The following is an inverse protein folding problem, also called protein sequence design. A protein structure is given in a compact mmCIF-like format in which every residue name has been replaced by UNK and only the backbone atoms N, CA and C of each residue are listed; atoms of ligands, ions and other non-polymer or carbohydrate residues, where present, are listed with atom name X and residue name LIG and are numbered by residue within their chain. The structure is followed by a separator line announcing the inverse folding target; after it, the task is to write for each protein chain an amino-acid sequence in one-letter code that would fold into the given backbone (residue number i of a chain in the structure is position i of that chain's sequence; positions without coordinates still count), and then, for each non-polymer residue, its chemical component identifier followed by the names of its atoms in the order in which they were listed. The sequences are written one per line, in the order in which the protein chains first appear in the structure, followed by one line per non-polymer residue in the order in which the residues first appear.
data_IF_661468519576
#
_entry.id   IF_661468519576
#
_cell.length_a   1.000
_cell.length_b   1.000
_cell.length_c   1.000
_cell.angle_alpha   90.00
_cell.angle_beta   90.00
_cell.angle_gamma   90.00
#
_symmetry.space_group_name_H-M   'P 1'
#
loop_
_entity.id
_entity.type
_entity.pdbx_description
1 polymer ?
#
# COMPACT_ATOMS: atom_id res chain seq x y z
N UNK A 1 -6.60 -25.84 4.13
CA UNK A 1 -6.39 -24.46 5.19
C UNK A 1 -4.65 -23.50 5.57
N UNK A 2 -3.92 -23.72 4.29
CA UNK A 2 -2.90 -22.66 5.09
C UNK A 2 -3.45 -21.99 4.29
N UNK A 3 -3.44 -21.36 3.07
CA UNK A 3 -3.45 -20.12 2.46
C UNK A 3 -4.28 -19.15 2.81
N UNK A 4 -5.62 -19.17 4.06
CA UNK A 4 -6.46 -18.08 4.38
C UNK A 4 -5.71 -17.47 5.62
N UNK A 5 -4.45 -18.66 6.52
CA UNK A 5 -4.23 -17.99 7.45
C UNK A 5 -2.95 -17.61 7.03
N UNK A 6 -2.57 -17.92 6.32
CA UNK A 6 -0.80 -16.78 5.99
C UNK A 6 -1.05 -15.68 5.82
N UNK A 7 -2.93 -15.54 4.80
CA UNK A 7 -2.88 -14.17 3.98
C UNK A 7 -3.54 -13.02 5.15
N UNK A 8 -4.16 -13.82 6.38
CA UNK A 8 -4.43 -13.19 7.57
C UNK A 8 -3.09 -12.49 8.65
N UNK A 9 -2.40 -13.35 8.44
CA UNK A 9 -0.78 -13.10 9.11
C UNK A 9 -0.19 -12.13 8.74
N UNK A 10 -0.28 -12.25 6.94
CA UNK A 10 0.40 -10.72 6.39
C UNK A 10 0.00 -9.63 6.54
N UNK A 11 -1.41 -9.81 6.47
CA UNK A 11 -2.78 -8.37 6.30
C UNK A 11 -2.36 -7.76 7.94
N UNK A 12 -1.88 -7.68 8.83
CA UNK A 12 -1.39 -7.71 10.06
C UNK A 12 -0.26 -7.36 10.31
N UNK A 13 1.05 -7.81 9.84
CA UNK A 13 2.24 -7.56 9.79
C UNK A 13 2.83 -6.78 8.85
N UNK A 14 2.25 -6.86 7.43
CA UNK A 14 2.77 -5.47 6.23
C UNK A 14 2.32 -4.23 6.88
N UNK A 15 1.27 -3.88 7.30
CA UNK A 15 0.97 -2.31 7.43
C UNK A 15 2.16 -2.30 8.59
N UNK A 16 2.58 -2.71 9.64
CA UNK A 16 3.57 -2.14 10.30
C UNK A 16 5.16 -2.17 9.61
N UNK A 17 5.26 -2.94 8.41
CA UNK A 17 6.34 -3.15 8.06
C UNK A 17 6.31 -2.20 7.14
N UNK A 18 5.13 -1.37 6.67
CA UNK A 18 5.09 0.30 5.66
C UNK A 18 5.91 1.16 6.81
N UNK A 19 5.80 0.75 8.34
CA UNK A 19 6.65 2.29 9.04
C UNK A 19 8.24 1.57 9.37
N UNK A 20 8.56 0.65 8.46
CA UNK A 20 9.96 0.36 9.04
C UNK A 20 11.06 1.88 8.37
N UNK A 21 12.16 1.27 9.61
CA UNK A 21 13.39 2.98 9.20
C UNK A 21 14.26 2.55 7.87
N UNK A 22 14.38 1.03 7.15
CA UNK A 22 14.65 1.00 6.11
C UNK A 22 13.45 0.66 4.95
N UNK A 23 13.73 1.70 3.78
CA UNK A 23 13.22 2.12 2.38
C UNK A 23 12.86 0.67 1.93
N UNK A 24 13.80 -0.18 1.79
CA UNK A 24 13.72 -1.61 1.29
C UNK A 24 12.73 -2.62 2.10
N UNK A 25 12.39 -2.35 3.01
CA UNK A 25 11.66 -3.00 3.66
C UNK A 25 10.20 -2.00 3.58
N UNK A 26 10.02 -0.87 3.64
CA UNK A 26 8.63 -0.68 3.42
C UNK A 26 8.23 -0.60 1.96
N UNK A 27 9.07 -0.50 1.44
CA UNK A 27 8.82 -0.47 -0.50
C UNK A 27 8.43 -2.48 -0.39
N UNK A 28 9.34 -3.62 -0.28
CA UNK A 28 8.74 -4.80 0.00
C UNK A 28 7.81 -4.70 0.10
N UNK A 29 7.48 -4.71 1.67
CA UNK A 29 5.46 -4.42 2.04
C UNK A 29 5.01 -4.17 0.74
N UNK A 30 4.74 -2.69 0.35
CA UNK A 30 4.19 -1.92 -1.14
C UNK A 30 3.80 -3.16 -1.91
N UNK A 31 5.27 -3.87 -2.44
CA UNK A 31 5.02 -4.72 -3.59
C UNK A 31 3.98 -6.07 -3.31
N UNK A 32 4.42 -6.66 -2.00
CA UNK A 32 3.78 -7.66 -1.44
C UNK A 32 2.41 -7.88 -1.46
N UNK A 33 1.62 -6.12 -0.80
CA UNK A 33 -0.06 -5.79 -0.62
C UNK A 33 -0.01 -5.64 -2.03
N UNK A 34 0.21 -5.02 -2.90
CA UNK A 34 -0.10 -5.04 -4.17
C UNK A 34 -0.01 -6.17 -5.09
N UNK A 35 0.73 -7.46 -4.94
CA UNK A 35 0.20 -8.81 -5.32
C UNK A 35 -0.46 -9.23 -4.96
N UNK A 36 -1.32 -9.66 -3.55
CA UNK A 36 -2.49 -9.86 -2.81
C UNK A 36 -3.42 -9.18 -3.28
N UNK A 37 -3.54 -7.89 -4.13
CA UNK A 37 -4.92 -6.96 -4.69
C UNK A 37 -5.67 -7.58 -3.64
N UNK A 38 -7.20 -7.66 -4.20
CA UNK A 38 -8.26 -7.24 -3.54
C UNK A 38 -8.24 -8.65 -1.85
N UNK A 39 -7.46 -9.29 -2.05
CA UNK A 39 -7.07 -10.28 -0.96
C UNK A 39 -6.84 -9.02 0.27
N UNK A 40 -6.45 -8.31 0.08
CA UNK A 40 -4.98 -7.57 0.72
C UNK A 40 -5.73 -5.69 1.42
N UNK A 41 -6.98 -5.50 0.16
CA UNK A 41 -7.73 -4.17 -0.05
C UNK A 41 -8.60 -4.23 1.63
N UNK A 42 -7.80 -4.54 2.98
CA UNK A 42 -8.83 -4.30 3.77
C UNK A 42 -8.37 -2.60 4.10
N UNK A 43 -9.26 -1.90 5.24
CA UNK A 43 -9.25 -0.59 5.47
C UNK A 43 -8.15 -0.02 6.04
N UNK A 44 -7.60 -1.07 7.31
CA UNK A 44 -6.27 -1.00 7.72
C UNK A 44 -5.22 -0.50 6.77
N UNK A 45 -4.96 -1.67 5.88
CA UNK A 45 -4.24 -1.74 4.47
C UNK A 45 -3.91 -0.68 3.52
N UNK A 46 -5.38 -0.45 3.17
CA UNK A 46 -5.22 0.84 2.79
C UNK A 46 -4.89 2.34 3.37
N UNK A 47 -4.91 2.21 4.47
CA UNK A 47 -4.70 3.68 5.16
C UNK A 47 -2.96 3.74 5.14
N UNK A 48 -2.33 2.20 5.45
CA UNK A 48 -1.28 2.48 5.67
C UNK A 48 -0.23 2.30 4.05
N UNK A 49 -0.74 1.94 3.56
CA UNK A 49 -0.35 2.95 2.00
C UNK A 49 -1.10 3.76 1.45
N UNK A 50 -1.78 4.55 2.08
CA UNK A 50 -2.05 6.21 2.04
C UNK A 50 -0.94 6.82 2.36
N UNK A 51 -0.56 6.33 3.80
CA UNK A 51 0.58 7.25 4.13
C UNK A 51 1.81 6.92 3.40
N UNK A 52 2.12 5.64 3.12
CA UNK A 52 3.27 5.58 2.04
C UNK A 52 3.49 6.06 0.56
N UNK A 53 1.75 6.52 0.63
CA UNK A 53 1.92 7.63 -0.86
C UNK A 53 2.75 9.29 -0.35
N UNK A 54 2.92 9.43 1.16
CA UNK A 54 3.76 10.31 1.58
C UNK A 54 5.16 10.46 1.85
N UNK A 55 5.54 8.76 1.43
CA UNK A 55 6.81 8.32 1.41
C UNK A 55 8.36 9.63 1.09
N UNK A 56 9.51 9.39 1.79
CA UNK A 56 10.05 10.29 1.55
C UNK A 56 11.19 9.49 0.74
N UNK A 57 10.69 8.40 0.18
CA UNK A 57 11.37 7.27 -1.03
C UNK A 57 10.83 7.33 -1.90
N UNK A 58 10.93 8.30 -3.42
CA UNK A 58 10.20 7.84 -4.78
C UNK A 58 9.58 6.46 -4.85
N UNK A 59 11.03 5.41 -4.98
CA UNK A 59 10.40 4.15 -4.94
C UNK A 59 9.00 3.25 -3.96
N UNK A 60 8.87 4.01 -3.12
CA UNK A 60 8.39 3.25 -2.19
C UNK A 60 6.65 4.25 -2.42
N UNK A 61 7.03 5.44 -2.44
CA UNK A 61 5.28 6.04 -2.87
C UNK A 61 5.22 5.35 -4.09
N UNK A 62 6.04 5.03 -5.02
CA UNK A 62 5.72 4.61 -6.84
C UNK A 62 5.07 2.52 -6.39
N UNK A 63 5.66 2.44 -5.59
CA UNK A 63 5.16 1.06 -5.37
C UNK A 63 3.08 1.33 -4.23
N UNK A 64 3.61 2.38 -3.54
CA UNK A 64 2.20 2.67 -2.81
C UNK A 64 1.45 2.71 -3.81
N UNK A 65 0.96 3.59 -4.96
CA UNK A 65 0.21 3.78 -5.87
C UNK A 65 0.04 2.69 -6.53
N UNK A 66 0.88 1.94 -6.98
CA UNK A 66 1.03 0.63 -7.61
C UNK A 66 0.08 -0.39 -6.88
N UNK A 67 0.37 -0.57 -5.64
CA UNK A 67 -0.46 -1.42 -4.57
C UNK A 67 -2.12 -0.81 -4.57
N UNK A 68 -1.99 0.35 -4.60
CA UNK A 68 -3.43 0.64 -4.62
C UNK A 68 -4.50 0.48 -6.17
N UNK A 69 -3.91 0.45 -6.82
CA UNK A 69 -4.10 0.43 -8.14
C UNK A 69 -4.69 -0.73 -8.31
N UNK A 70 -3.40 -2.42 -7.75
CA UNK A 70 -3.66 -3.23 -7.84
C UNK A 70 -4.87 -4.20 -6.81
N UNK A 71 -5.23 -3.05 -6.11
CA UNK A 71 -6.46 -3.60 -5.29
C UNK A 71 -7.62 -2.87 -5.35
N UNK A 72 -8.22 -2.88 -7.04
CA UNK A 72 -9.12 -2.59 -7.85
C UNK A 72 -10.02 -1.61 -6.86
N UNK A 73 -11.35 -2.12 -7.30
CA UNK A 73 -12.43 -1.53 -7.13
C UNK A 73 -12.73 -1.42 -5.54
N UNK A 74 -12.18 -2.07 -4.41
CA UNK A 74 -12.71 -2.26 -3.26
C UNK A 74 -11.49 -1.31 -2.88
N UNK A 75 -10.29 -0.76 -3.47
CA UNK A 75 -9.23 0.46 -2.78
C UNK A 75 -9.80 2.05 -3.58
N UNK A 76 -10.91 1.63 -4.43
CA UNK A 76 -11.37 2.79 -5.51
C UNK A 76 -12.76 3.59 -4.26
N UNK A 77 -11.64 4.16 -3.36
CA UNK A 77 -12.69 5.04 -2.43
C UNK A 77 -12.29 6.80 -2.78
N UNK A 78 -13.38 7.60 -2.33
CA UNK A 78 -13.18 8.74 -2.91
C UNK A 78 -12.05 9.49 -2.20
N UNK A 79 -11.56 8.60 -0.92
CA UNK A 79 -10.08 9.07 -0.31
C UNK A 79 -9.18 8.93 -0.93
N UNK A 80 -8.89 7.39 -1.48
CA UNK A 80 -7.60 6.74 -2.10
C UNK A 80 -7.63 7.39 -3.99
N UNK A 81 -8.46 7.76 -4.15
CA UNK A 81 -8.89 8.23 -5.43
C UNK A 81 -7.84 10.15 -5.38
N UNK A 82 -8.76 10.94 -3.98
CA UNK A 82 -7.62 11.98 -3.91
C UNK A 82 -6.88 12.11 -3.41
N UNK A 83 -6.20 11.14 -2.88
CA UNK A 83 -4.70 10.81 -2.26
C UNK A 83 -3.26 10.52 -3.34
N UNK A 84 -3.94 9.47 -4.86
CA UNK A 84 -3.56 9.26 -5.80
C UNK A 84 -4.11 10.64 -6.86
N UNK A 85 -4.16 11.66 -6.84
CA UNK A 85 -4.45 13.05 -7.40
C UNK A 85 -3.54 13.72 -6.75
N UNK A 86 -3.53 13.85 -5.44
CA UNK A 86 -2.40 14.90 -4.64
C UNK A 86 -1.29 14.07 -5.28
N UNK A 87 -0.71 13.00 -5.46
CA UNK A 87 0.18 12.13 -5.19
C UNK A 87 0.79 12.08 -6.75
N UNK A 88 0.38 12.31 -7.54
CA UNK A 88 0.34 12.92 -8.93
C UNK A 88 0.75 14.45 -9.13
N UNK A 89 0.10 15.22 -8.68
CA UNK A 89 0.30 16.75 -8.34
C UNK A 89 1.37 17.46 -7.55
N UNK A 90 2.03 16.62 -6.50
CA UNK A 90 3.52 16.72 -6.02
C UNK A 90 4.87 16.13 -6.70
N UNK A 91 4.79 14.98 -7.74
CA UNK A 91 5.70 14.33 -8.73
C UNK A 91 6.08 15.70 -9.26
N UNK A 92 5.50 16.90 -9.16
CA UNK A 92 5.96 18.01 -10.36
C UNK A 92 6.84 19.64 -9.35
N UNK A 93 7.75 19.30 -8.14
CA UNK A 93 8.25 20.04 -7.87
C UNK A 93 9.41 19.89 -7.29
#
# INVERSE_FOLDING_TARGET
MGDKAATSELIRALPDALGDENENVRYSACVVLGKMGDKAATSEVIRALLNALGDENDPVRSSACEALGNMGDKAATSEVIRALLNALCDAQN
#
